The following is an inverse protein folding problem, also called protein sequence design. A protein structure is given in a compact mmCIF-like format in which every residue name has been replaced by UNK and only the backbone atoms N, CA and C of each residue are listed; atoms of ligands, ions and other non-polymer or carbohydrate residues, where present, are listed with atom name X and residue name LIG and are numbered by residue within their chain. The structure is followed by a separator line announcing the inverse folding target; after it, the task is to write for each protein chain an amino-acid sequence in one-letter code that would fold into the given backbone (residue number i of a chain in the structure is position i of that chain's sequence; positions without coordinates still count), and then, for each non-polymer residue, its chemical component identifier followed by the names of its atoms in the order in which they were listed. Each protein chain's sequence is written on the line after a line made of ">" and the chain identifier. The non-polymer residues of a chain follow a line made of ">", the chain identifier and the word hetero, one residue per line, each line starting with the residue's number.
data_IF_001509238397
#
_entry.id   IF_001509238397
#
_cell.length_a   1.000
_cell.length_b   1.000
_cell.length_c   1.000
_cell.angle_alpha   90.00
_cell.angle_beta   90.00
_cell.angle_gamma   90.00
#
_symmetry.space_group_name_H-M   'P 1'
#
loop_
_entity.id
_entity.type
_entity.pdbx_description
1 polymer ?
#
# COMPACT_ATOMS: atom_id res chain seq x y z
N UNK A 1 -9.52 8.17 13.52
CA UNK A 1 -8.93 9.16 12.66
C UNK A 1 -7.42 9.06 12.73
N UNK A 2 -6.92 8.03 12.09
CA UNK A 2 -5.54 7.63 12.25
C UNK A 2 -4.64 8.13 11.13
N UNK A 3 -3.38 7.80 11.29
CA UNK A 3 -2.35 8.12 10.33
C UNK A 3 -1.56 6.86 10.00
N UNK A 4 -1.91 6.25 8.88
CA UNK A 4 -1.34 5.00 8.43
C UNK A 4 0.17 5.08 8.28
N UNK A 5 0.86 4.17 8.95
CA UNK A 5 2.28 3.98 8.71
C UNK A 5 2.45 3.00 7.56
N UNK A 6 3.27 3.35 6.58
CA UNK A 6 3.47 2.52 5.41
C UNK A 6 4.47 1.40 5.72
N UNK A 7 4.03 0.13 5.59
CA UNK A 7 4.83 -1.03 5.94
C UNK A 7 5.76 -1.51 4.82
N UNK A 8 6.52 -2.56 5.12
CA UNK A 8 7.48 -3.13 4.19
C UNK A 8 6.83 -4.17 3.28
N UNK A 9 7.01 -3.99 1.98
CA UNK A 9 6.51 -4.95 1.01
C UNK A 9 7.60 -5.96 0.68
N UNK A 10 7.34 -7.22 0.99
CA UNK A 10 8.29 -8.30 0.73
C UNK A 10 8.51 -8.48 -0.77
N UNK A 11 7.45 -8.30 -1.54
CA UNK A 11 7.50 -8.48 -2.99
C UNK A 11 7.17 -7.16 -3.69
N UNK A 12 7.45 -6.06 -3.02
CA UNK A 12 7.13 -4.76 -3.55
C UNK A 12 8.16 -3.72 -3.19
N UNK A 13 8.17 -2.61 -3.91
CA UNK A 13 9.14 -1.56 -3.70
C UNK A 13 8.68 -0.66 -2.57
N UNK A 14 9.36 -0.76 -1.44
CA UNK A 14 9.02 -0.01 -0.24
C UNK A 14 9.54 1.41 -0.32
N UNK A 15 9.17 2.10 -1.39
CA UNK A 15 9.58 3.48 -1.61
C UNK A 15 9.00 4.38 -0.53
N UNK A 16 7.81 4.01 -0.05
CA UNK A 16 7.07 4.84 0.90
C UNK A 16 7.23 4.31 2.31
N UNK A 17 7.98 3.23 2.47
CA UNK A 17 8.17 2.63 3.78
C UNK A 17 8.87 3.60 4.72
N UNK A 18 8.21 3.92 5.82
CA UNK A 18 8.74 4.88 6.76
C UNK A 18 7.88 6.13 6.83
N UNK A 19 7.00 6.29 5.85
CA UNK A 19 6.17 7.48 5.77
C UNK A 19 4.85 7.27 6.49
N UNK A 20 4.23 8.38 6.89
CA UNK A 20 2.96 8.37 7.57
C UNK A 20 1.97 9.27 6.84
N UNK A 21 0.77 8.76 6.63
CA UNK A 21 -0.28 9.51 5.94
C UNK A 21 -1.55 9.52 6.77
N UNK A 22 -2.32 10.60 6.68
CA UNK A 22 -3.58 10.71 7.41
C UNK A 22 -4.69 9.98 6.68
N UNK A 23 -5.65 9.44 7.44
CA UNK A 23 -6.75 8.68 6.85
C UNK A 23 -7.57 9.55 5.91
N UNK A 24 -7.85 8.99 4.74
CA UNK A 24 -8.52 9.76 3.71
C UNK A 24 -7.52 10.19 2.66
N UNK A 25 -6.46 9.41 2.53
CA UNK A 25 -5.42 9.68 1.57
C UNK A 25 -5.14 8.47 0.71
N UNK A 26 -4.47 8.68 -0.40
CA UNK A 26 -4.05 7.59 -1.26
C UNK A 26 -2.61 7.79 -1.68
N UNK A 27 -1.98 6.71 -2.13
CA UNK A 27 -0.60 6.74 -2.57
C UNK A 27 -0.28 5.48 -3.36
N UNK A 28 0.54 5.64 -4.37
CA UNK A 28 0.91 4.56 -5.28
C UNK A 28 1.96 3.65 -4.67
N UNK A 29 1.76 2.35 -4.88
CA UNK A 29 2.66 1.33 -4.34
C UNK A 29 3.11 0.40 -5.46
N UNK A 30 4.32 0.60 -5.93
CA UNK A 30 4.87 -0.23 -6.99
C UNK A 30 5.35 -1.57 -6.44
N UNK A 31 4.75 -2.64 -6.92
CA UNK A 31 5.19 -3.98 -6.58
C UNK A 31 5.95 -4.55 -7.76
N UNK A 32 6.65 -5.66 -7.56
CA UNK A 32 7.39 -6.28 -8.66
C UNK A 32 6.44 -6.80 -9.73
N UNK A 33 6.95 -6.99 -10.96
CA UNK A 33 6.16 -7.47 -12.10
C UNK A 33 5.40 -8.76 -11.79
N UNK A 34 4.09 -8.64 -11.70
CA UNK A 34 3.26 -9.79 -11.37
C UNK A 34 2.78 -9.74 -9.94
N UNK A 35 3.06 -8.63 -9.27
CA UNK A 35 2.53 -8.38 -7.95
C UNK A 35 1.82 -7.04 -7.94
N UNK A 36 0.68 -6.99 -7.26
CA UNK A 36 -0.11 -5.76 -7.20
C UNK A 36 -1.06 -5.79 -6.01
N UNK A 37 -1.93 -4.81 -5.93
CA UNK A 37 -2.88 -4.69 -4.84
C UNK A 37 -4.22 -5.28 -5.20
N UNK A 38 -5.04 -5.57 -4.18
CA UNK A 38 -6.42 -5.99 -4.36
C UNK A 38 -7.21 -5.02 -5.23
N UNK A 39 -8.23 -5.56 -5.90
CA UNK A 39 -9.08 -4.80 -6.81
C UNK A 39 -8.29 -4.27 -8.00
N UNK A 40 -7.20 -4.96 -8.33
CA UNK A 40 -6.33 -4.61 -9.45
C UNK A 40 -5.75 -3.20 -9.29
N UNK A 41 -5.67 -2.74 -8.06
CA UNK A 41 -5.21 -1.38 -7.77
C UNK A 41 -3.69 -1.33 -7.66
N UNK A 42 -3.15 -0.12 -7.78
CA UNK A 42 -1.74 0.12 -7.56
C UNK A 42 -1.60 1.16 -6.45
N UNK A 43 -2.73 1.71 -6.03
CA UNK A 43 -2.77 2.73 -5.02
C UNK A 43 -3.47 2.23 -3.75
N UNK A 44 -2.95 2.60 -2.60
CA UNK A 44 -3.56 2.26 -1.33
C UNK A 44 -4.18 3.50 -0.71
N UNK A 45 -5.30 3.29 -0.05
CA UNK A 45 -6.00 4.36 0.61
C UNK A 45 -5.72 4.31 2.10
N UNK A 46 -5.18 5.37 2.66
CA UNK A 46 -4.94 5.41 4.09
C UNK A 46 -6.25 5.41 4.84
N UNK A 47 -6.52 4.35 5.56
CA UNK A 47 -7.67 4.30 6.40
C UNK A 47 -7.40 3.58 7.68
N UNK A 48 -7.90 4.18 8.74
CA UNK A 48 -7.74 3.74 10.11
C UNK A 48 -6.38 3.08 10.35
N UNK A 49 -5.32 3.74 9.86
CA UNK A 49 -3.92 3.35 10.08
C UNK A 49 -3.54 2.09 9.29
N UNK A 50 -4.51 1.26 8.95
CA UNK A 50 -4.20 -0.03 8.39
C UNK A 50 -4.51 -0.15 6.91
N UNK A 51 -4.35 0.96 6.18
CA UNK A 51 -4.52 1.03 4.73
C UNK A 51 -5.72 0.24 4.22
N UNK A 52 -6.72 0.95 3.73
CA UNK A 52 -8.01 0.38 3.34
C UNK A 52 -7.89 -0.96 2.59
N UNK A 53 -7.20 -1.01 1.43
CA UNK A 53 -7.12 -2.23 0.64
C UNK A 53 -5.95 -3.12 1.04
N UNK A 54 -5.11 -2.58 1.93
CA UNK A 54 -3.94 -3.28 2.48
C UNK A 54 -2.81 -3.42 1.45
N UNK A 55 -1.66 -2.78 1.71
CA UNK A 55 -0.48 -2.91 0.87
C UNK A 55 0.29 -4.19 1.17
N UNK A 56 0.24 -5.14 0.24
CA UNK A 56 0.86 -6.45 0.47
C UNK A 56 1.41 -7.07 -0.81
N UNK A 57 1.02 -6.53 -1.96
CA UNK A 57 1.50 -7.02 -3.26
C UNK A 57 1.23 -8.51 -3.45
N UNK A 58 0.04 -8.84 -3.89
CA UNK A 58 -0.33 -10.21 -4.18
C UNK A 58 0.09 -10.55 -5.59
N UNK A 59 0.26 -11.83 -5.88
CA UNK A 59 0.76 -12.24 -7.17
C UNK A 59 -0.36 -12.38 -8.18
N UNK A 60 -0.38 -11.42 -9.05
CA UNK A 60 -1.33 -11.34 -10.14
C UNK A 60 -0.98 -12.35 -11.22
N UNK A 61 0.33 -12.50 -11.44
CA UNK A 61 0.88 -13.30 -12.53
C UNK A 61 0.66 -12.55 -13.84
#
# INVERSE_FOLDING_TARGET
>A
LRKCYFPYLENGYNQNYGRKFVQGKSIDVACHPGYALPKAQTTVTCMENGWSPTPRCIRVK
#
